data_IF_164727602794
#
_entry.id   IF_164727602794
#
_cell.length_a   1.000
_cell.length_b   1.000
_cell.length_c   1.000
_cell.angle_alpha   90.00
_cell.angle_beta   90.00
_cell.angle_gamma   90.00
#
_symmetry.space_group_name_H-M   'P 1'
#
loop_
_entity.id
_entity.type
_entity.pdbx_description
1 polymer ?
#
# COMPACT_ATOMS: atom_id res chain seq x y z
N UNK A 1 5.01 10.75 7.43
CA UNK A 1 4.47 10.19 8.55
C UNK A 1 6.39 9.85 8.74
N UNK A 2 7.14 10.34 9.50
CA UNK A 2 8.62 10.09 9.34
C UNK A 2 9.59 11.10 10.86
N UNK A 3 8.54 11.44 12.04
CA UNK A 3 9.45 12.26 12.48
C UNK A 3 9.93 11.47 14.19
N UNK A 4 10.34 11.11 14.36
CA UNK A 4 10.99 10.52 15.41
C UNK A 4 10.09 11.39 16.78
N UNK A 5 9.78 11.25 17.69
CA UNK A 5 9.28 12.02 19.20
C UNK A 5 10.24 11.57 20.18
N UNK A 6 10.55 13.13 20.03
CA UNK A 6 11.85 13.40 21.45
C UNK A 6 11.20 13.70 22.69
N UNK A 7 12.29 13.15 23.61
CA UNK A 7 12.17 13.76 24.72
C UNK A 7 11.54 15.34 25.05
N UNK A 8 10.55 15.28 25.75
CA UNK A 8 9.88 16.99 25.71
C UNK A 8 8.85 17.53 24.57
N UNK A 9 8.75 16.08 23.30
CA UNK A 9 7.69 16.65 22.39
C UNK A 9 6.24 16.62 23.07
N UNK A 10 5.32 17.34 22.38
CA UNK A 10 4.41 17.55 22.94
C UNK A 10 3.00 16.79 22.18
N UNK A 11 2.50 16.13 22.44
CA UNK A 11 1.32 14.85 21.37
C UNK A 11 -0.01 16.13 21.38
N UNK A 12 -0.77 16.68 21.03
CA UNK A 12 -1.80 17.32 20.94
C UNK A 12 -3.01 16.67 19.61
N UNK A 13 -3.83 16.20 20.99
CA UNK A 13 -5.21 15.86 19.81
C UNK A 13 -6.04 16.78 19.97
N UNK A 14 -6.51 17.53 18.69
CA UNK A 14 -7.33 18.63 18.55
C UNK A 14 -8.47 17.76 17.92
N UNK A 15 -9.87 18.23 18.08
CA UNK A 15 -11.01 18.18 17.48
C UNK A 15 -11.27 19.42 16.13
N UNK A 16 -10.87 19.37 14.99
CA UNK A 16 -10.86 20.39 14.43
C UNK A 16 -12.23 20.01 13.29
N UNK A 17 -12.78 21.58 13.38
CA UNK A 17 -14.74 21.21 12.59
C UNK A 17 -15.58 21.34 13.76
N UNK A 18 -16.47 22.00 13.22
CA UNK A 18 -17.97 22.57 13.92
C UNK A 18 -18.77 21.54 14.35
N UNK A 19 -18.54 19.82 13.52
CA UNK A 19 -19.87 19.64 14.12
C UNK A 19 -20.01 19.11 15.11
N UNK A 20 -21.31 18.88 15.40
CA UNK A 20 -21.95 18.38 16.79
C UNK A 20 -21.95 17.05 17.28
N UNK A 21 -20.78 16.57 16.81
CA UNK A 21 -20.83 15.25 17.28
C UNK A 21 -19.38 15.00 18.44
N UNK A 22 -19.85 14.02 18.96
CA UNK A 22 -18.68 13.60 20.18
C UNK A 22 -17.88 12.84 20.25
N UNK A 23 -16.92 12.98 20.24
CA UNK A 23 -15.67 11.68 19.61
C UNK A 23 -14.85 11.61 21.19
N UNK A 24 -15.27 10.16 21.59
CA UNK A 24 -14.06 9.44 22.45
C UNK A 24 -12.61 8.93 21.81
N UNK A 25 -11.88 9.78 22.80
CA UNK A 25 -10.50 8.48 23.12
C UNK A 25 -10.51 8.11 23.58
N UNK A 26 -9.93 6.90 23.44
CA UNK A 26 -9.89 5.62 24.41
C UNK A 26 -8.37 5.81 25.27
N UNK A 27 -7.55 5.43 24.16
CA UNK A 27 -6.00 5.48 25.10
C UNK A 27 -5.21 5.75 23.79
N UNK A 28 -3.79 6.31 24.04
CA UNK A 28 -3.03 6.76 23.01
C UNK A 28 -1.91 6.05 23.42
N UNK A 29 -1.50 4.98 22.36
CA UNK A 29 -0.41 4.50 22.66
C UNK A 29 1.16 4.42 21.25
N UNK A 30 1.92 4.68 21.99
CA UNK A 30 3.29 5.08 21.09
C UNK A 30 4.38 4.01 21.84
N UNK A 31 4.97 3.71 20.53
CA UNK A 31 5.84 2.66 20.02
C UNK A 31 6.54 2.73 19.01
N UNK A 32 8.12 2.48 19.46
CA UNK A 32 9.16 2.36 18.54
C UNK A 32 8.65 1.39 17.21
N UNK A 33 8.53 1.87 16.71
CA UNK A 33 8.44 1.80 14.58
C UNK A 33 10.00 0.50 14.40
N UNK A 34 9.57 -0.52 14.28
CA UNK A 34 10.55 -1.65 13.62
C UNK A 34 11.62 -1.22 12.40
N UNK A 35 12.71 -1.08 12.55
CA UNK A 35 13.20 -0.89 11.37
C UNK A 35 12.53 -1.29 10.10
N UNK A 36 13.27 -0.52 8.98
CA UNK A 36 12.59 -1.28 7.41
C UNK A 36 13.30 -2.49 7.01
N UNK A 37 12.79 -2.96 6.67
CA UNK A 37 12.66 -4.64 6.16
C UNK A 37 13.36 -4.38 4.98
N UNK A 38 14.73 -4.55 4.72
CA UNK A 38 15.43 -4.79 3.82
C UNK A 38 14.71 -5.30 2.35
N UNK A 39 14.92 -5.30 1.08
CA UNK A 39 15.10 -5.84 -0.03
C UNK A 39 15.22 -7.38 0.18
N UNK A 40 14.63 -8.61 -0.04
CA UNK A 40 15.04 -9.97 0.09
C UNK A 40 15.71 -10.41 -1.01
N UNK A 41 16.99 -10.91 -1.03
CA UNK A 41 17.39 -11.83 -2.47
C UNK A 41 16.82 -12.41 -2.99
N UNK A 42 17.16 -11.70 -4.28
CA UNK A 42 16.12 -12.37 -5.45
C UNK A 42 14.84 -11.69 -5.99
N UNK A 43 14.59 -11.00 -4.68
CA UNK A 43 13.33 -10.04 -5.25
C UNK A 43 13.19 -9.16 -6.26
N UNK A 44 12.28 -9.15 -6.76
CA UNK A 44 12.28 -7.97 -8.01
C UNK A 44 11.99 -6.72 -7.44
N UNK A 45 12.20 -5.04 -7.48
CA UNK A 45 11.71 -4.65 -6.90
C UNK A 45 11.38 -2.99 -7.80
N UNK A 46 10.25 -2.66 -6.91
CA UNK A 46 9.26 -1.61 -7.87
C UNK A 46 10.52 -0.70 -8.64
N UNK A 47 11.00 -0.53 -7.59
CA UNK A 47 12.63 0.41 -7.91
C UNK A 47 13.29 0.25 -9.02
N UNK A 48 13.34 -1.00 -9.42
CA UNK A 48 13.96 -1.75 -10.35
C UNK A 48 13.92 -1.16 -12.22
N UNK A 49 12.54 -0.37 -12.18
CA UNK A 49 11.61 0.05 -13.21
C UNK A 49 12.10 1.52 -13.82
N UNK A 50 12.53 1.46 -15.01
CA UNK A 50 13.61 2.83 -15.26
C UNK A 50 12.68 3.84 -14.79
N UNK A 51 13.23 4.93 -13.67
CA UNK A 51 12.90 6.54 -13.41
C UNK A 51 11.62 6.28 -12.27
N UNK A 52 11.26 5.17 -11.62
CA UNK A 52 10.34 4.90 -10.94
C UNK A 52 11.23 5.47 -9.43
N UNK A 53 10.18 6.06 -8.44
CA UNK A 53 10.55 6.69 -7.17
C UNK A 53 9.25 6.81 -6.73
N UNK A 54 9.51 6.45 -5.41
CA UNK A 54 8.92 6.72 -4.39
C UNK A 54 8.41 8.88 -4.12
N UNK A 55 7.51 9.27 -3.94
CA UNK A 55 7.12 10.36 -3.45
C UNK A 55 7.53 11.55 -4.62
N UNK A 56 7.70 11.12 -5.53
CA UNK A 56 7.81 11.92 -6.70
C UNK A 56 6.04 12.64 -7.60
N UNK A 57 5.26 11.71 -7.14
CA UNK A 57 4.00 12.20 -7.83
C UNK A 57 3.86 12.04 -8.78
N UNK A 58 4.69 10.74 -9.53
CA UNK A 58 4.37 10.20 -10.82
C UNK A 58 3.58 8.39 -10.31
N UNK A 59 2.87 8.60 -11.69
CA UNK A 59 2.08 6.62 -11.63
C UNK A 59 3.24 5.54 -11.56
N UNK A 60 3.17 5.26 -10.62
CA UNK A 60 4.26 3.75 -10.45
C UNK A 60 3.44 2.60 -11.15
N UNK A 61 2.40 2.34 -11.57
CA UNK A 61 1.45 1.64 -11.47
C UNK A 61 2.57 0.59 -12.86
N UNK A 62 2.49 0.86 -13.90
CA UNK A 62 3.56 0.26 -14.94
C UNK A 62 4.62 -0.62 -14.04
N UNK A 63 5.39 0.17 -13.11
CA UNK A 63 6.56 -0.41 -12.61
C UNK A 63 6.15 -1.24 -11.84
N UNK A 64 5.06 -1.57 -10.51
CA UNK A 64 4.30 -2.59 -10.29
C UNK A 64 4.05 -3.59 -10.99
N UNK A 65 3.32 -3.14 -12.14
CA UNK A 65 3.01 -4.75 -12.91
C UNK A 65 4.26 -5.18 -13.45
N UNK A 66 5.15 -4.49 -14.17
CA UNK A 66 6.23 -4.49 -14.63
C UNK A 66 7.15 -5.82 -13.38
N UNK A 67 7.41 -4.93 -12.26
CA UNK A 67 7.76 -6.08 -10.85
C UNK A 67 7.28 -7.44 -10.98
N UNK A 68 6.35 -7.47 -10.59
CA UNK A 68 5.01 -8.35 -10.94
C UNK A 68 5.65 -9.64 -11.81
N UNK A 69 5.54 -9.14 -12.95
CA UNK A 69 5.59 -9.52 -14.19
C UNK A 69 6.85 -10.64 -14.40
N UNK A 70 8.17 -9.86 -13.74
CA UNK A 70 9.54 -9.92 -13.70
C UNK A 70 9.67 -11.30 -12.65
N UNK A 71 8.84 -11.21 -11.12
CA UNK A 71 9.14 -11.64 -10.36
C UNK A 71 8.13 -13.53 -10.53
N UNK A 72 7.10 -13.09 -11.34
CA UNK A 72 6.37 -14.44 -11.77
C UNK A 72 7.06 -15.28 -12.94
N UNK A 73 8.22 -14.41 -13.22
CA UNK A 73 9.35 -15.84 -14.12
C UNK A 73 10.06 -15.74 -13.35
N UNK A 74 10.92 -15.59 -12.32
CA UNK A 74 11.95 -15.67 -11.48
C UNK A 74 11.43 -16.04 -10.33
N UNK A 75 11.78 -15.30 -9.02
CA UNK A 75 11.70 -15.16 -7.26
C UNK A 75 10.58 -15.58 -6.90
N UNK A 76 9.01 -15.34 -7.76
CA UNK A 76 7.92 -15.35 -7.03
C UNK A 76 7.98 -13.99 -6.24
N UNK A 77 9.06 -12.80 -5.59
CA UNK A 77 8.54 -11.87 -4.95
C UNK A 77 8.91 -10.68 -5.44
N UNK A 78 7.96 -9.58 -5.24
CA UNK A 78 8.05 -8.30 -5.26
C UNK A 78 8.29 -7.75 -4.25
N UNK A 79 9.04 -6.65 -4.00
CA UNK A 79 9.83 -5.62 -3.19
C UNK A 79 9.20 -4.02 -3.33
N UNK A 80 8.36 -3.79 -2.85
CA UNK A 80 8.03 -2.07 -2.61
C UNK A 80 9.32 -1.29 -1.59
N UNK A 81 9.62 -0.70 -2.18
CA UNK A 81 10.83 -0.20 -0.81
C UNK A 81 10.08 1.35 -0.14
N UNK A 82 10.44 1.51 0.73
CA UNK A 82 10.04 2.55 1.67
C UNK A 82 9.93 3.91 1.16
N UNK A 83 8.93 4.32 1.41
CA UNK A 83 7.92 5.52 1.06
C UNK A 83 7.05 5.47 0.11
N UNK A 84 6.51 6.28 -0.36
CA UNK A 84 4.68 6.96 -0.91
C UNK A 84 5.45 6.32 -2.62
N UNK A 85 4.67 5.06 -2.70
CA UNK A 85 4.05 4.65 -4.45
C UNK A 85 2.74 5.24 -4.97
N UNK A 86 3.08 5.47 -6.07
CA UNK A 86 1.21 6.02 -6.36
C UNK A 86 1.16 5.05 -7.31
N UNK A 87 -0.09 5.21 -7.28
CA UNK A 87 -0.94 4.14 -8.94
C UNK A 87 -2.06 4.82 -8.99
N UNK A 88 -2.02 5.21 -10.11
CA UNK A 88 -3.40 6.02 -11.10
C UNK A 88 -4.19 4.78 -11.41
N UNK A 89 -4.06 3.64 -11.02
CA UNK A 89 -5.56 2.88 -11.54
C UNK A 89 -5.37 1.37 -10.79
N UNK A 90 -6.14 0.71 -10.80
CA UNK A 90 -6.45 -0.56 -10.03
C UNK A 90 -4.91 -1.78 -11.05
N UNK A 91 -4.58 -2.16 -9.83
CA UNK A 91 -3.38 -3.32 -10.19
C UNK A 91 -4.23 -4.90 -10.06
N UNK A 92 -3.98 -5.38 -11.54
CA UNK A 92 -4.86 -6.75 -11.87
C UNK A 92 -3.58 -7.61 -10.88
N UNK A 93 -3.82 -8.49 -10.46
CA UNK A 93 -2.90 -9.46 -9.54
C UNK A 93 -3.68 -10.73 -10.42
N UNK A 94 -2.30 -11.10 -12.05
CA UNK A 94 -2.89 -12.18 -12.90
C UNK A 94 -1.68 -13.34 -12.70
N UNK A 95 -0.90 -13.50 -11.84
CA UNK A 95 -0.18 -14.37 -11.22
C UNK A 95 -0.35 -15.22 -10.14
N UNK A 96 -0.08 -16.25 -9.88
CA UNK A 96 -0.48 -17.37 -8.75
C UNK A 96 1.07 -17.23 -8.42
N UNK A 97 0.74 -17.46 -6.84
CA UNK A 97 2.14 -17.98 -5.95
C UNK A 97 2.82 -16.61 -5.43
N UNK A 98 2.82 -15.51 -5.97
CA UNK A 98 3.60 -13.89 -6.12
C UNK A 98 3.25 -13.99 -4.57
N UNK A 99 4.90 -13.30 -4.16
CA UNK A 99 4.80 -12.77 -2.68
C UNK A 99 4.48 -10.81 -2.86
N UNK A 100 4.04 -9.82 -2.41
CA UNK A 100 4.66 -8.39 -2.50
C UNK A 100 4.65 -8.16 -1.08
N UNK A 101 5.75 -7.64 -0.81
CA UNK A 101 6.56 -7.34 0.40
C UNK A 101 6.56 -5.70 0.00
N UNK A 102 6.13 -5.34 0.71
CA UNK A 102 6.76 -3.68 1.57
C UNK A 102 8.33 -3.62 2.57
N UNK A 103 8.23 -3.12 2.67
CA UNK A 103 9.42 -2.39 3.56
C UNK A 103 9.15 -2.25 5.18
N UNK A 104 7.58 -2.57 5.31
CA UNK A 104 7.08 -2.40 6.73
C UNK A 104 6.29 -1.34 6.59
N UNK A 105 5.15 -2.03 7.47
CA UNK A 105 3.54 -1.21 6.97
C UNK A 105 4.15 0.78 7.37
N UNK A 106 5.17 0.96 8.61
CA UNK A 106 5.81 2.41 9.06
C UNK A 106 6.37 2.71 7.83
N UNK A 107 6.50 2.23 6.97
CA UNK A 107 7.74 2.47 5.85
C UNK A 107 7.31 2.47 4.26
N UNK A 108 5.95 1.74 3.88
CA UNK A 108 5.95 1.58 2.68
C UNK A 108 4.57 1.93 2.60
N UNK A 109 4.05 3.06 1.45
CA UNK A 109 2.92 3.63 1.52
C UNK A 109 2.25 3.41 0.10
N UNK A 110 1.55 2.21 -0.46
CA UNK A 110 0.63 1.83 -1.24
C UNK A 110 -0.41 2.87 -1.78
N UNK A 111 -0.23 3.94 -2.27
CA UNK A 111 -1.25 4.85 -2.19
C UNK A 111 -1.80 5.08 -3.62
N UNK A 112 -3.50 5.05 -3.73
CA UNK A 112 -3.96 5.01 -5.34
C UNK A 112 -4.58 6.32 -5.10
N UNK A 113 -4.30 6.61 -6.33
CA UNK A 113 -4.64 7.92 -6.68
C UNK A 113 -5.35 8.35 -7.72
N UNK A 114 -6.42 7.15 -8.55
CA UNK A 114 -6.99 7.50 -9.69
C UNK A 114 -8.54 8.03 -9.19
N UNK A 115 -8.56 8.68 -9.81
CA UNK A 115 -10.01 9.62 -9.70
C UNK A 115 -11.35 8.97 -10.12
N UNK A 116 -10.77 7.75 -11.06
CA UNK A 116 -12.20 7.49 -11.88
C UNK A 116 -12.80 5.62 -11.26
N UNK A 117 -14.18 5.93 -11.39
CA UNK A 117 -14.86 4.77 -10.47
C UNK A 117 -14.39 3.79 -10.37
N UNK A 118 -14.19 3.30 -9.08
CA UNK A 118 -13.72 1.90 -8.87
C UNK A 118 -12.29 1.73 -9.58
N UNK A 119 -11.58 2.88 -9.19
CA UNK A 119 -9.98 3.22 -9.97
C UNK A 119 -9.17 2.47 -9.26
N UNK A 120 -8.79 2.21 -8.23
CA UNK A 120 -7.82 1.96 -7.04
C UNK A 120 -8.24 0.80 -6.22
N UNK A 121 -7.22 0.06 -5.80
CA UNK A 121 -6.99 -1.30 -5.20
C UNK A 121 -6.17 -2.19 -6.01
N UNK A 122 -6.01 -3.09 -5.21
CA UNK A 122 -5.60 -4.64 -6.38
C UNK A 122 -7.02 -5.47 -6.61
N UNK A 123 -6.98 -6.16 -7.24
CA UNK A 123 -7.82 -6.37 -8.02
C UNK A 123 -7.46 -8.56 -8.15
N UNK A 124 -7.99 -9.54 -7.83
CA UNK A 124 -7.44 -10.92 -7.68
C UNK A 124 -8.29 -11.57 -8.99
N UNK A 125 -7.57 -11.66 -10.04
CA UNK A 125 -8.24 -12.19 -11.48
C UNK A 125 -8.64 -13.68 -11.07
N UNK A 126 -9.56 -14.20 -11.60
CA UNK A 126 -10.20 -15.40 -11.56
C UNK A 126 -9.51 -16.41 -11.90
N UNK A 127 -8.93 -17.77 -10.39
CA UNK A 127 -7.79 -18.76 -10.48
C UNK A 127 -6.46 -17.80 -10.12
N UNK A 128 -6.78 -16.56 -9.71
CA UNK A 128 -4.99 -16.63 -8.75
C UNK A 128 -5.33 -16.62 -7.43
N UNK A 129 -4.57 -17.19 -7.10
CA UNK A 129 -4.28 -17.65 -5.47
C UNK A 129 -2.42 -18.44 -5.36
N UNK A 130 -2.47 -18.34 -3.96
CA UNK A 130 -1.54 -18.52 -3.13
C UNK A 130 -0.28 -16.90 -3.26
N UNK A 131 -1.42 -16.46 -3.76
CA UNK A 131 -0.80 -14.77 -3.44
C UNK A 131 -0.30 -14.85 -1.69
N UNK A 132 0.75 -14.00 -1.60
CA UNK A 132 1.20 -13.18 -0.49
C UNK A 132 1.33 -11.93 -0.39
N UNK A 133 0.65 -10.95 0.46
CA UNK A 133 0.62 -9.71 0.11
C UNK A 133 0.95 -9.26 1.79
N UNK A 134 2.02 -8.00 2.74
CA UNK A 134 2.62 -7.99 3.56
C UNK A 134 3.63 -6.85 3.64
N UNK A 135 3.52 -6.34 4.83
CA UNK A 135 4.83 -4.85 5.01
C UNK A 135 4.51 -3.81 4.45
N UNK A 136 3.11 -3.58 3.96
CA UNK A 136 2.96 -1.96 3.80
C UNK A 136 1.55 -1.92 3.93
N UNK A 137 1.31 -0.44 4.13
CA UNK A 137 0.14 0.23 4.13
C UNK A 137 -0.42 0.69 3.05
N UNK A 138 -2.29 0.88 2.79
CA UNK A 138 -2.51 1.11 1.60
C UNK A 138 -3.37 2.82 2.23
N UNK A 139 -3.21 3.81 1.30
CA UNK A 139 -3.87 5.04 1.18
C UNK A 139 -4.16 5.41 -0.29
N UNK A 140 -5.26 6.09 -0.18
CA UNK A 140 -5.62 6.61 -1.33
C UNK A 140 -6.22 9.03 -0.90
N UNK A 141 -5.97 9.02 -2.12
CA UNK A 141 -6.28 10.57 -2.11
C UNK A 141 -7.96 10.62 -2.14
N UNK A 142 -9.17 9.98 -1.48
CA UNK A 142 -10.50 10.11 -1.11
C UNK A 142 -10.27 11.29 -0.59
N UNK A 143 -11.22 12.04 -0.56
CA UNK A 143 -11.72 12.85 0.68
C UNK A 143 -12.98 12.98 1.12
N UNK A 144 -13.74 12.09 0.31
CA UNK A 144 -15.17 11.61 0.49
C UNK A 144 -15.17 10.02 0.18
N UNK A 145 -16.13 9.02 1.12
CA UNK A 145 -16.60 8.15 0.67
C UNK A 145 -17.72 8.06 -0.29
N UNK A 146 -18.49 9.14 -0.53
CA UNK A 146 -19.34 9.26 -0.88
C UNK A 146 -19.87 9.82 -1.93
N UNK A 147 -20.07 8.98 -3.17
CA UNK A 147 -19.95 9.87 -4.78
C UNK A 147 -19.47 8.71 -5.69
N UNK A 148 -19.60 8.88 -6.58
CA UNK A 148 -19.39 8.03 -8.30
C UNK A 148 -18.00 7.28 -8.10
N UNK A 149 -17.48 8.63 -7.67
CA UNK A 149 -15.92 8.39 -7.92
C UNK A 149 -15.43 7.38 -6.49
N UNK A 150 -16.05 7.70 -5.92
CA UNK A 150 -14.97 6.87 -4.39
C UNK A 150 -15.26 5.21 -4.14
N UNK A 151 -15.41 4.81 -5.32
CA UNK A 151 -15.64 3.84 -5.41
C UNK A 151 -13.87 2.61 -4.99
N UNK A 152 -13.27 3.31 -4.52
CA UNK A 152 -11.99 2.60 -4.02
C UNK A 152 -12.30 1.08 -3.29
N UNK A 153 -11.30 0.00 -3.77
CA UNK A 153 -11.58 -0.87 -2.87
C UNK A 153 -9.97 -1.10 -2.56
N UNK A 154 -9.40 -1.42 -1.08
CA UNK A 154 -8.65 -2.02 -1.15
C UNK A 154 -7.90 -3.41 -1.47
N UNK A 155 -8.79 -4.37 -1.59
CA UNK A 155 -8.80 -5.42 -2.77
C UNK A 155 -10.12 -6.12 -3.26
N UNK A 156 -10.53 -6.53 -3.79
CA UNK A 156 -11.37 -7.11 -4.83
C UNK A 156 -11.33 -8.06 -6.12
N UNK A 157 -12.43 -9.10 -6.51
CA UNK A 157 -12.24 -9.88 -7.30
C UNK A 157 -12.23 -11.25 -6.33
N UNK A 158 -12.01 -12.48 -6.66
CA UNK A 158 -11.67 -13.76 -5.65
C UNK A 158 -10.57 -14.12 -5.98
N UNK A 159 -10.13 -13.82 -4.46
CA UNK A 159 -8.64 -14.65 -4.07
C UNK A 159 -8.95 -16.44 -4.21
N UNK A 160 -7.95 -16.79 -5.17
CA UNK A 160 -7.90 -18.74 -4.67
C UNK A 160 -7.07 -19.33 -3.68
N UNK A 161 -7.57 -20.28 -3.08
CA UNK A 161 -6.83 -20.70 -2.09
C UNK A 161 -4.95 -20.23 -2.10
N UNK A 162 -5.07 -20.17 -0.68
CA UNK A 162 -3.43 -19.99 0.45
C UNK A 162 -2.88 -18.73 -0.11
N UNK A 163 -4.80 -17.87 -0.21
CA UNK A 163 -4.27 -16.07 -0.34
C UNK A 163 -4.08 -15.66 0.87
N UNK A 164 -2.71 -14.94 1.44
CA UNK A 164 -2.44 -14.09 2.20
C UNK A 164 -3.01 -12.41 2.17
N UNK A 165 -3.30 -11.88 2.92
CA UNK A 165 -3.01 -10.27 3.01
C UNK A 165 -2.60 -10.04 4.40
N UNK A 166 -1.59 -9.82 5.08
CA UNK A 166 -1.11 -9.58 6.70
C UNK A 166 0.00 -8.63 6.42
N UNK A 167 0.06 -7.81 7.91
CA UNK A 167 0.97 -7.33 8.52
C UNK A 167 1.85 -7.68 9.57
#
# INVERSE_FOLDING_TARGET
LGRQIQKDDHIQIVKVGDDQNAYGIDFVELEQAAPAIERPEGAVSVADYQGAKPGDGVDDSDALIWAMNQAAATSKTVYIPAGTWEFGRKIGLDHSGLTIQGAGMWHTNVRFTSDQAGGGGFVFNRGVGGVTMTDFYMSSNLTSRFGEKAQYKGFAGSAGANTRVAN
#
